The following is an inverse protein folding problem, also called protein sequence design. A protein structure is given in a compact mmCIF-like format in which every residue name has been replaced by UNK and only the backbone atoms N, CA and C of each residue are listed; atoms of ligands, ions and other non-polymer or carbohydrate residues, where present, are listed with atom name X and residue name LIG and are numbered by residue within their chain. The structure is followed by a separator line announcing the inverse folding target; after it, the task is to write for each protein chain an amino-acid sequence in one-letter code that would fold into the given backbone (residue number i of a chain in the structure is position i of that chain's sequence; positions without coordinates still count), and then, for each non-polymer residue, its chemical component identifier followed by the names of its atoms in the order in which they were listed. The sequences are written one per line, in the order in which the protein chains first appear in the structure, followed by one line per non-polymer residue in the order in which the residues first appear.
data_IF_933001485784
#
_entry.id   IF_933001485784
#
_cell.length_a   1.000
_cell.length_b   1.000
_cell.length_c   1.000
_cell.angle_alpha   90.00
_cell.angle_beta   90.00
_cell.angle_gamma   90.00
#
_symmetry.space_group_name_H-M   'P 1'
#
loop_
_entity.id
_entity.type
_entity.pdbx_description
1 polymer ?
#
# COMPACT_ATOMS: atom_id res chain seq x y z
N UNK A 1 18.64 3.53 28.52
CA UNK A 1 18.43 2.42 27.79
C UNK A 1 18.00 2.64 26.17
N UNK A 2 17.29 3.91 25.99
CA UNK A 2 17.09 4.75 24.45
C UNK A 2 18.47 4.90 23.53
N UNK A 3 19.58 4.99 24.12
CA UNK A 3 21.04 5.48 23.82
C UNK A 3 21.47 3.79 22.95
N UNK A 4 21.56 2.99 23.66
CA UNK A 4 21.85 1.47 23.39
C UNK A 4 21.18 1.17 22.10
N UNK A 5 20.17 1.19 21.67
CA UNK A 5 19.26 0.36 21.15
C UNK A 5 19.54 0.86 19.89
N UNK A 6 19.64 2.38 19.56
CA UNK A 6 20.21 2.87 18.19
C UNK A 6 21.29 2.48 18.14
N UNK A 7 22.18 2.23 19.00
CA UNK A 7 24.15 1.99 18.28
C UNK A 7 23.81 0.62 18.04
N UNK A 8 22.95 -0.17 18.76
CA UNK A 8 22.91 -1.72 18.03
C UNK A 8 22.53 -1.95 16.89
N UNK A 9 21.52 -1.17 16.39
CA UNK A 9 20.92 -1.06 15.23
C UNK A 9 22.01 -0.15 13.93
N UNK A 10 22.34 0.51 14.57
CA UNK A 10 23.45 1.27 13.64
C UNK A 10 24.50 0.47 12.59
N UNK A 11 25.05 -0.58 13.91
CA UNK A 11 26.28 -1.46 14.21
C UNK A 11 25.56 -2.72 12.92
N UNK A 12 24.42 -3.31 13.28
CA UNK A 12 23.82 -4.14 12.37
C UNK A 12 23.38 -3.73 10.82
N UNK A 13 23.29 -2.27 10.76
CA UNK A 13 23.47 -2.08 9.51
C UNK A 13 24.80 -1.58 8.67
N UNK A 14 25.62 -1.44 9.52
CA UNK A 14 26.86 -0.94 9.04
C UNK A 14 27.59 -2.42 8.88
N UNK A 15 27.75 -3.55 9.37
CA UNK A 15 28.19 -4.77 9.41
C UNK A 15 27.43 -5.73 7.65
N UNK A 16 26.06 -5.50 8.14
CA UNK A 16 25.17 -5.54 6.55
C UNK A 16 25.36 -4.98 5.27
N UNK A 17 25.87 -3.47 5.43
CA UNK A 17 26.65 -3.08 4.25
C UNK A 17 27.91 -3.72 3.96
N UNK A 18 28.84 -4.16 5.02
CA UNK A 18 30.06 -4.73 4.61
C UNK A 18 29.77 -6.13 3.94
N UNK A 19 29.00 -6.76 4.64
CA UNK A 19 28.88 -8.16 3.80
C UNK A 19 28.64 -7.68 2.01
N UNK A 20 27.34 -7.47 1.96
CA UNK A 20 27.06 -6.50 1.02
C UNK A 20 28.16 -6.21 -0.16
N UNK A 21 28.57 -5.51 0.33
CA UNK A 21 30.00 -5.01 -0.07
C UNK A 21 31.44 -6.24 -0.68
N UNK A 22 31.49 -6.79 0.24
CA UNK A 22 32.86 -8.18 -0.36
C UNK A 22 31.85 -8.64 -1.45
N UNK A 23 30.67 -9.20 -1.19
CA UNK A 23 29.74 -9.81 -2.43
C UNK A 23 29.87 -9.12 -3.60
N UNK A 24 29.56 -8.09 -3.58
CA UNK A 24 29.67 -7.40 -4.94
C UNK A 24 30.93 -7.29 -5.80
N UNK A 25 31.68 -7.38 -4.69
CA UNK A 25 33.48 -7.72 -5.34
C UNK A 25 33.70 -8.56 -5.95
N UNK A 26 33.07 -9.67 -5.21
CA UNK A 26 33.63 -10.78 -5.64
C UNK A 26 32.79 -11.40 -6.91
N UNK A 27 31.39 -10.99 -7.25
CA UNK A 27 31.01 -10.97 -8.43
C UNK A 27 31.80 -10.35 -9.60
N UNK A 28 31.39 -9.33 -9.30
CA UNK A 28 32.60 -8.47 -10.57
C UNK A 28 34.07 -8.75 -10.74
N UNK A 29 34.36 -9.45 -9.79
CA UNK A 29 35.70 -10.05 -9.85
C UNK A 29 35.51 -11.25 -10.62
N UNK A 30 34.76 -12.10 -10.60
CA UNK A 30 33.96 -12.90 -11.29
C UNK A 30 34.06 -13.10 -12.66
N UNK A 31 32.78 -11.79 -13.27
CA UNK A 31 32.63 -10.95 -14.59
C UNK A 31 33.98 -10.48 -15.20
N UNK A 32 35.09 -9.66 -14.55
CA UNK A 32 35.81 -9.29 -14.52
C UNK A 32 37.35 -10.15 -15.16
N UNK A 33 37.04 -11.92 -14.45
CA UNK A 33 37.69 -12.56 -15.04
C UNK A 33 37.38 -13.61 -15.68
N UNK A 34 36.18 -13.57 -16.09
CA UNK A 34 35.57 -14.09 -17.11
C UNK A 34 35.24 -13.51 -18.09
N UNK A 35 34.81 -12.51 -18.65
CA UNK A 35 35.20 -11.71 -19.69
C UNK A 35 36.13 -10.98 -20.05
N UNK A 36 37.61 -11.16 -19.60
CA UNK A 36 38.61 -10.72 -20.05
C UNK A 36 38.36 -9.11 -20.08
N UNK A 37 37.87 -8.58 -19.68
CA UNK A 37 37.66 -6.87 -20.07
C UNK A 37 38.60 -5.95 -19.95
N UNK A 38 39.86 -6.31 -20.81
CA UNK A 38 41.11 -5.77 -20.87
C UNK A 38 41.14 -3.70 -19.95
N UNK A 39 39.98 -3.42 -19.94
CA UNK A 39 39.86 -1.76 -19.62
C UNK A 39 39.09 -1.88 -18.22
N UNK A 40 40.34 -1.47 -17.36
CA UNK A 40 40.16 -1.32 -15.98
C UNK A 40 39.52 -0.49 -15.57
N UNK A 41 39.43 0.51 -16.51
CA UNK A 41 38.86 1.75 -16.17
C UNK A 41 37.34 1.27 -16.22
N UNK A 42 36.64 0.76 -17.07
CA UNK A 42 35.05 0.50 -16.69
C UNK A 42 35.15 -0.33 -15.43
N UNK A 43 35.66 -1.21 -14.55
CA UNK A 43 34.94 -1.28 -13.24
C UNK A 43 35.53 -0.51 -12.27
N UNK A 44 36.17 0.55 -12.53
CA UNK A 44 36.30 1.54 -11.73
C UNK A 44 35.07 2.53 -11.68
N UNK A 45 34.21 2.29 -12.74
CA UNK A 45 33.21 3.24 -12.82
C UNK A 45 32.05 2.46 -12.69
N UNK A 46 31.29 1.20 -12.56
CA UNK A 46 31.00 0.53 -12.68
C UNK A 46 30.67 0.29 -10.86
N UNK A 47 31.83 -0.05 -10.21
CA UNK A 47 31.66 -0.13 -8.32
C UNK A 47 30.64 1.03 -8.43
N UNK A 48 31.10 2.26 -8.09
CA UNK A 48 30.56 3.40 -7.64
C UNK A 48 28.76 3.45 -7.79
N UNK A 49 28.61 3.01 -9.00
CA UNK A 49 27.20 3.15 -9.62
C UNK A 49 26.35 2.07 -9.05
N UNK A 50 26.85 0.69 -8.74
CA UNK A 50 26.26 -0.46 -8.31
C UNK A 50 25.55 0.50 -6.97
N UNK A 51 27.06 0.41 -5.78
CA UNK A 51 26.87 1.11 -4.74
C UNK A 51 25.88 2.24 -4.80
N UNK A 52 26.03 3.31 -5.79
CA UNK A 52 24.67 3.75 -5.60
C UNK A 52 23.16 3.92 -5.74
N UNK A 53 23.26 2.81 -6.49
CA UNK A 53 21.65 2.13 -6.49
C UNK A 53 21.46 1.25 -5.84
N UNK A 54 22.22 0.54 -4.67
CA UNK A 54 22.01 -0.37 -3.81
C UNK A 54 21.63 0.60 -2.61
N UNK A 55 22.32 1.83 -2.45
CA UNK A 55 22.33 2.96 -1.31
C UNK A 55 21.02 3.55 -1.40
N UNK A 56 20.72 3.56 -2.90
CA UNK A 56 19.14 4.69 -3.15
C UNK A 56 18.14 3.66 -2.38
N UNK A 57 18.04 2.37 -2.81
CA UNK A 57 17.61 1.79 -2.53
C UNK A 57 16.98 1.24 -1.42
N UNK A 58 17.95 1.03 -0.62
CA UNK A 58 18.44 0.92 0.88
C UNK A 58 17.24 2.38 1.76
N UNK A 59 18.17 3.57 1.24
CA UNK A 59 17.59 5.03 1.79
C UNK A 59 16.28 5.07 1.46
N UNK A 60 15.62 4.56 0.34
CA UNK A 60 14.23 4.21 0.33
C UNK A 60 13.37 3.33 0.94
N UNK A 61 13.99 2.02 1.20
CA UNK A 61 13.63 1.15 2.16
C UNK A 61 13.17 1.69 3.60
N UNK A 62 14.67 2.32 3.90
CA UNK A 62 14.32 2.67 5.35
C UNK A 62 13.44 4.06 5.70
N UNK A 63 13.33 5.43 4.76
CA UNK A 63 12.44 6.35 4.71
C UNK A 63 11.18 5.79 4.14
N UNK A 64 10.61 4.32 3.76
CA UNK A 64 9.40 3.72 4.24
C UNK A 64 8.98 3.25 5.23
N UNK A 65 9.89 2.39 5.65
CA UNK A 65 10.17 2.12 6.83
C UNK A 65 9.34 3.02 8.23
N UNK A 66 10.46 3.91 8.02
CA UNK A 66 10.10 5.06 8.99
C UNK A 66 8.73 5.95 8.93
N UNK A 67 8.42 6.08 7.77
CA UNK A 67 6.94 6.42 7.34
C UNK A 67 6.00 5.86 8.24
N UNK A 68 6.22 4.25 7.61
CA UNK A 68 4.87 3.31 8.13
C UNK A 68 4.94 3.12 10.06
N UNK A 69 6.22 3.40 10.30
CA UNK A 69 6.47 3.33 11.58
C UNK A 69 5.95 4.41 12.15
N UNK A 70 5.79 5.68 12.11
CA UNK A 70 5.07 6.94 11.86
C UNK A 70 3.32 6.94 11.89
N UNK A 71 3.53 6.29 11.38
CA UNK A 71 1.82 6.18 11.23
C UNK A 71 1.61 4.91 12.12
N UNK A 72 1.94 3.85 12.40
CA UNK A 72 1.39 3.05 13.00
C UNK A 72 1.75 3.56 14.56
N UNK A 73 2.60 4.42 15.19
CA UNK A 73 2.90 4.47 16.20
C UNK A 73 2.44 6.37 16.68
N UNK A 74 2.07 6.79 15.88
CA UNK A 74 0.92 8.31 15.95
C UNK A 74 -0.13 7.95 15.50
N UNK A 75 -0.89 6.87 15.22
CA UNK A 75 -2.33 7.21 14.95
C UNK A 75 -3.24 6.26 15.65
N UNK A 76 -4.37 7.35 16.08
CA UNK A 76 -5.42 6.97 16.17
C UNK A 76 -5.84 5.99 15.41
N UNK A 77 -5.74 4.55 16.06
CA UNK A 77 -6.44 3.55 15.54
C UNK A 77 -8.43 3.25 15.86
N UNK A 78 -8.16 3.08 16.78
CA UNK A 78 -9.88 3.06 17.44
C UNK A 78 -10.74 4.16 16.96
N UNK A 79 -11.77 4.41 16.24
CA UNK A 79 -12.40 5.36 15.74
C UNK A 79 -14.21 4.77 16.38
N UNK A 80 -14.54 6.09 17.13
CA UNK A 80 -16.19 5.38 17.64
C UNK A 80 -17.18 5.94 15.79
N UNK A 81 -17.98 5.85 15.36
CA UNK A 81 -18.72 5.76 14.53
C UNK A 81 -20.01 6.43 14.62
N UNK A 82 -20.61 7.48 14.18
CA UNK A 82 -21.87 8.45 15.22
C UNK A 82 -22.99 7.42 14.91
N UNK A 83 -23.06 6.71 13.87
CA UNK A 83 -23.72 6.19 13.81
C UNK A 83 -24.50 4.51 13.95
N UNK A 84 -25.04 3.53 13.99
CA UNK A 84 -24.83 2.14 13.78
C UNK A 84 -24.97 2.19 11.57
N UNK A 85 -23.79 2.23 10.94
CA UNK A 85 -24.09 1.66 9.71
C UNK A 85 -24.02 0.82 9.38
N UNK A 86 -25.07 0.27 8.21
CA UNK A 86 -25.00 -1.15 7.48
C UNK A 86 -24.16 -1.93 6.00
N UNK A 87 -24.17 -2.43 5.73
CA UNK A 87 -23.28 -2.85 4.91
C UNK A 87 -23.49 -2.14 3.49
N UNK A 88 -25.21 -1.89 3.63
CA UNK A 88 -25.99 -1.43 2.51
C UNK A 88 -25.73 0.46 2.10
N UNK A 89 -25.76 0.52 3.28
CA UNK A 89 -25.99 2.03 3.63
C UNK A 89 -23.78 2.87 2.61
N UNK A 90 -23.12 1.51 3.51
CA UNK A 90 -21.65 1.69 3.20
C UNK A 90 -21.50 1.84 1.44
N UNK A 91 -22.57 1.01 0.74
CA UNK A 91 -22.85 0.41 -0.36
C UNK A 91 -23.31 1.83 -1.23
N UNK A 92 -24.07 2.42 -0.64
CA UNK A 92 -24.85 3.81 -0.99
C UNK A 92 -24.09 4.96 -0.94
N UNK A 93 -23.67 5.00 0.24
CA UNK A 93 -22.29 6.11 -0.02
C UNK A 93 -21.43 5.95 -0.87
N UNK A 94 -20.63 4.61 -0.74
CA UNK A 94 -19.75 4.54 -2.37
C UNK A 94 -20.20 5.65 -3.49
N UNK A 95 -21.45 4.57 -3.71
CA UNK A 95 -22.33 5.35 -4.71
C UNK A 95 -22.02 6.80 -4.94
N UNK A 96 -22.47 7.11 -4.08
CA UNK A 96 -22.78 8.98 -4.00
C UNK A 96 -21.41 9.57 -3.82
N UNK A 97 -20.11 9.23 -3.66
CA UNK A 97 -18.98 8.76 -4.31
C UNK A 97 -18.87 8.83 -5.45
N UNK A 98 -19.23 8.32 -6.42
CA UNK A 98 -19.47 8.39 -8.08
C UNK A 98 -18.81 7.08 -8.22
N UNK A 99 -18.59 6.00 -7.37
CA UNK A 99 -18.09 4.75 -7.59
C UNK A 99 -19.19 3.86 -8.48
N UNK A 100 -19.12 3.15 -9.43
CA UNK A 100 -20.05 2.20 -9.82
C UNK A 100 -19.59 1.03 -9.40
N UNK A 101 -20.71 0.17 -8.54
CA UNK A 101 -20.64 -0.84 -7.38
C UNK A 101 -21.23 -1.84 -8.41
N UNK A 102 -20.40 -3.12 -8.30
CA UNK A 102 -20.25 -4.72 -8.21
C UNK A 102 -20.36 -5.17 -7.37
N UNK A 103 -21.41 -6.36 -7.63
CA UNK A 103 -21.19 -7.72 -6.17
C UNK A 103 -20.57 -9.06 -7.04
N UNK A 104 -19.68 -9.47 -6.44
CA UNK A 104 -18.90 -10.52 -6.78
C UNK A 104 -18.14 -11.39 -5.70
N UNK A 105 -19.46 -12.72 -5.34
CA UNK A 105 -19.17 -13.79 -4.44
C UNK A 105 -19.23 -13.48 -3.20
N UNK A 106 -20.01 -12.37 -2.94
CA UNK A 106 -20.25 -11.66 -0.99
C UNK A 106 -19.23 -10.68 -1.12
N UNK A 107 -18.08 -10.25 -2.47
CA UNK A 107 -17.56 -8.99 -2.33
C UNK A 107 -18.18 -7.84 -2.92
N UNK A 108 -18.39 -6.42 -2.22
CA UNK A 108 -18.79 -5.41 -2.84
C UNK A 108 -17.42 -4.59 -3.78
N UNK A 109 -18.08 -4.18 -4.51
CA UNK A 109 -16.57 -3.83 -5.35
C UNK A 109 -16.93 -2.39 -5.79
N UNK A 110 -16.88 -0.93 -5.21
CA UNK A 110 -16.93 0.31 -5.78
C UNK A 110 -15.82 0.82 -6.68
N UNK A 111 -15.65 0.86 -8.06
CA UNK A 111 -14.91 1.74 -8.74
C UNK A 111 -15.42 2.96 -9.36
N UNK A 112 -14.47 3.50 -9.41
CA UNK A 112 -14.52 5.04 -9.35
C UNK A 112 -13.32 4.98 -10.68
N UNK A 113 -14.02 5.41 -11.79
CA UNK A 113 -12.73 5.93 -12.86
C UNK A 113 -12.82 7.78 -12.68
N UNK A 114 -11.19 8.08 -12.51
CA UNK A 114 -10.84 9.48 -12.53
C UNK A 114 -9.77 9.81 -13.58
N UNK A 115 -10.17 10.63 -14.59
CA UNK A 115 -9.39 11.89 -15.49
C UNK A 115 -8.29 12.27 -14.69
N UNK A 116 -7.20 11.69 -14.31
CA UNK A 116 -5.80 13.17 -14.28
C UNK A 116 -5.28 13.22 -15.09
N UNK A 117 -5.42 14.79 -15.60
CA UNK A 117 -4.99 15.87 -16.25
C UNK A 117 -3.33 15.97 -15.85
N UNK A 118 -2.66 15.62 -16.13
CA UNK A 118 -1.09 15.81 -15.90
C UNK A 118 -0.31 16.33 -17.19
N UNK A 119 0.18 17.75 -17.10
CA UNK A 119 1.06 18.76 -18.33
C UNK A 119 -0.18 17.99 -19.55
N UNK A 120 0.18 17.55 -20.58
CA UNK A 120 -0.27 16.78 -22.17
C UNK A 120 -0.74 15.28 -22.28
N UNK A 121 -0.66 14.96 -21.21
CA UNK A 121 -1.33 13.51 -21.33
C UNK A 121 -2.29 13.74 -19.86
N UNK A 122 -3.65 12.86 -20.36
CA UNK A 122 -4.83 12.53 -19.30
C UNK A 122 -4.25 11.07 -19.12
N UNK A 123 -4.89 10.55 -17.77
CA UNK A 123 -4.27 9.76 -17.37
C UNK A 123 -5.34 9.15 -16.52
N UNK A 124 -6.14 7.91 -16.82
CA UNK A 124 -7.59 7.49 -16.05
C UNK A 124 -6.80 6.28 -15.27
N UNK A 125 -7.00 6.93 -14.31
CA UNK A 125 -7.34 6.12 -12.59
C UNK A 125 -8.05 5.38 -11.97
N UNK A 126 -8.36 4.10 -11.72
CA UNK A 126 -9.25 3.41 -11.31
C UNK A 126 -9.09 2.97 -9.67
N UNK A 127 -9.95 4.18 -9.04
CA UNK A 127 -10.02 3.68 -7.69
C UNK A 127 -10.91 2.88 -7.17
N UNK A 128 -10.73 1.46 -6.06
CA UNK A 128 -11.46 0.64 -5.84
C UNK A 128 -11.71 0.55 -4.77
N UNK A 129 -12.98 0.14 -4.10
CA UNK A 129 -13.20 0.29 -2.72
C UNK A 129 -13.98 -1.42 -2.37
N UNK A 130 -13.33 -2.11 -1.50
CA UNK A 130 -13.64 -3.50 -1.77
C UNK A 130 -14.53 -3.92 -0.18
N UNK A 131 -15.88 -3.83 -0.39
CA UNK A 131 -16.28 -4.75 1.43
C UNK A 131 -16.21 -6.03 1.56
N UNK A 132 -15.46 -6.56 2.11
CA UNK A 132 -15.06 -8.17 2.45
C UNK A 132 -16.19 -8.42 3.17
N UNK A 133 -16.73 -9.57 3.23
CA UNK A 133 -17.51 -10.43 4.08
C UNK A 133 -16.80 -11.21 5.13
N UNK A 134 -18.04 -11.44 6.14
CA UNK A 134 -17.32 -11.88 7.29
C UNK A 134 -16.56 -13.08 8.29
N UNK A 135 -16.13 -13.53 6.60
CA UNK A 135 -15.21 -15.07 6.53
C UNK A 135 -14.08 -14.73 5.67
N UNK A 136 -13.26 -14.10 5.91
CA UNK A 136 -12.48 -13.71 4.99
C UNK A 136 -11.11 -13.82 5.95
N UNK A 137 -10.38 -14.67 5.76
CA UNK A 137 -8.85 -15.01 6.47
C UNK A 137 -7.90 -14.66 5.73
N UNK A 138 -6.77 -14.33 5.67
CA UNK A 138 -5.42 -13.98 5.19
C UNK A 138 -5.54 -14.99 3.57
N UNK A 139 -5.54 -16.20 4.03
CA UNK A 139 -5.43 -17.14 2.75
C UNK A 139 -6.13 -16.59 0.99
N UNK A 140 -7.14 -15.82 1.52
CA UNK A 140 -8.63 -15.85 0.53
C UNK A 140 -7.83 -14.54 0.22
N UNK A 141 -6.92 -13.69 0.72
CA UNK A 141 -6.46 -11.90 0.26
C UNK A 141 -5.87 -12.34 -1.64
N UNK A 142 -5.41 -13.54 -1.69
CA UNK A 142 -4.51 -13.55 -3.10
C UNK A 142 -5.07 -14.10 -3.85
N UNK A 143 -6.35 -14.95 -3.93
CA UNK A 143 -7.71 -15.63 -4.55
C UNK A 143 -8.58 -13.95 -4.97
N UNK A 144 -8.27 -13.21 -4.26
CA UNK A 144 -9.44 -11.89 -4.62
C UNK A 144 -8.55 -10.61 -5.80
N UNK A 145 -7.31 -10.63 -5.51
CA UNK A 145 -6.27 -10.11 -6.50
C UNK A 145 -6.85 -10.34 -7.67
N UNK A 146 -6.79 -11.48 -7.92
CA UNK A 146 -7.01 -12.61 -9.28
C UNK A 146 -8.43 -12.09 -9.97
N UNK A 147 -9.60 -12.19 -9.07
CA UNK A 147 -11.11 -12.15 -9.30
C UNK A 147 -11.08 -10.23 -9.40
N UNK A 148 -10.68 -9.78 -8.70
CA UNK A 148 -10.34 -8.17 -8.83
C UNK A 148 -9.74 -7.68 -9.93
N UNK A 149 -8.62 -7.96 -10.26
CA UNK A 149 -7.90 -7.97 -12.18
C UNK A 149 -8.92 -8.44 -13.05
N UNK A 150 -9.33 -9.24 -13.11
CA UNK A 150 -10.99 -9.86 -13.94
C UNK A 150 -11.60 -9.05 -13.98
N UNK A 151 -12.25 -8.68 -12.77
CA UNK A 151 -13.26 -7.84 -12.82
C UNK A 151 -13.12 -6.07 -13.60
N UNK A 152 -11.95 -5.61 -12.69
CA UNK A 152 -11.31 -4.85 -13.39
C UNK A 152 -11.29 -4.56 -14.94
N UNK A 153 -10.53 -5.43 -15.29
CA UNK A 153 -10.39 -5.85 -16.64
C UNK A 153 -11.53 -5.63 -17.32
N UNK A 154 -12.76 -6.27 -16.93
CA UNK A 154 -14.43 -6.64 -17.56
C UNK A 154 -14.97 -5.06 -17.77
N UNK A 155 -14.60 -4.20 -16.47
CA UNK A 155 -14.77 -2.64 -16.71
C UNK A 155 -14.79 -1.79 -17.03
N UNK A 156 -13.03 -2.13 -17.70
CA UNK A 156 -12.34 -1.42 -18.55
C UNK A 156 -12.64 -1.34 -19.93
N UNK A 157 -12.71 -2.76 -19.93
CA UNK A 157 -13.02 -3.34 -21.20
C UNK A 157 -14.36 -2.72 -22.41
N UNK A 158 -13.96 -1.69 -22.98
CA UNK A 158 -15.15 -0.56 -23.69
C UNK A 158 -14.89 0.46 -23.70
N UNK A 159 -13.70 1.03 -22.50
CA UNK A 159 -14.14 2.10 -22.19
C UNK A 159 -12.74 2.81 -22.82
N UNK A 160 -13.12 3.26 -23.80
CA UNK A 160 -11.69 3.90 -24.65
C UNK A 160 -10.64 4.08 -23.94
N UNK A 161 -9.64 3.98 -23.18
CA UNK A 161 -8.55 4.42 -22.01
C UNK A 161 -7.14 4.21 -22.64
N UNK A 162 -6.46 5.02 -23.39
CA UNK A 162 -4.89 4.49 -23.56
C UNK A 162 -4.08 4.29 -22.48
N UNK A 163 -4.23 4.40 -21.34
CA UNK A 163 -3.42 3.63 -20.59
C UNK A 163 -3.83 3.92 -18.72
N UNK A 164 -4.28 2.51 -18.42
CA UNK A 164 -4.98 2.27 -16.68
C UNK A 164 -4.55 2.00 -15.93
N UNK A 165 -4.38 2.72 -14.89
CA UNK A 165 -3.63 2.08 -13.45
C UNK A 165 -4.89 2.35 -12.23
N UNK A 166 -4.69 0.91 -11.79
CA UNK A 166 -5.46 0.72 -10.44
C UNK A 166 -4.93 1.65 -9.83
N UNK A 167 -5.21 2.64 -8.68
CA UNK A 167 -4.43 3.58 -7.52
C UNK A 167 -5.02 3.34 -6.34
N UNK A 168 -4.20 3.03 -5.44
CA UNK A 168 -4.30 2.73 -4.20
C UNK A 168 -5.99 2.29 -3.34
N UNK A 169 -5.78 1.02 -4.12
CA UNK A 169 -7.47 0.46 -3.55
C UNK A 169 -7.80 0.56 -2.23
N UNK A 170 -8.90 0.63 -1.59
CA UNK A 170 -9.04 0.58 -0.36
C UNK A 170 -9.81 -0.76 -0.13
N UNK A 171 -9.47 -1.40 0.43
CA UNK A 171 -9.59 -2.99 1.58
C UNK A 171 -10.83 -2.28 3.02
N UNK A 172 -12.08 -2.61 2.76
CA UNK A 172 -12.86 -2.95 3.88
C UNK A 172 -12.92 -3.84 4.46
N UNK A 173 -12.87 -4.26 5.79
CA UNK A 173 -12.96 -5.39 6.48
C UNK A 173 -13.90 -5.20 7.10
N UNK A 174 -15.52 -6.04 6.64
CA UNK A 174 -16.51 -6.04 7.50
C UNK A 174 -16.90 -7.40 7.98
N UNK A 175 -16.84 -7.22 9.29
CA UNK A 175 -17.81 -8.56 9.96
C UNK A 175 -18.22 -8.21 11.72
N UNK A 176 -18.73 -8.92 12.32
CA UNK A 176 -19.61 -8.58 13.84
C UNK A 176 -18.12 -8.74 14.74
N UNK A 177 -17.04 -9.55 14.56
CA UNK A 177 -15.92 -8.99 15.11
C UNK A 177 -14.67 -9.67 14.32
N UNK A 178 -13.84 -8.10 13.97
CA UNK A 178 -12.33 -8.55 13.63
C UNK A 178 -11.32 -9.31 14.22
N UNK A 179 -10.58 -10.08 13.81
CA UNK A 179 -9.13 -10.58 14.16
C UNK A 179 -8.09 -9.76 14.24
N UNK A 180 -7.47 -9.88 15.12
CA UNK A 180 -6.31 -9.48 15.59
C UNK A 180 -5.13 -9.04 14.69
N UNK A 181 -4.92 -9.97 13.81
CA UNK A 181 -4.33 -9.73 12.44
C UNK A 181 -4.51 -8.87 11.34
N UNK A 182 -6.54 -8.71 11.28
CA UNK A 182 -6.84 -7.55 10.68
C UNK A 182 -6.83 -6.49 11.41
N UNK A 183 -6.81 -6.32 12.52
CA UNK A 183 -6.77 -4.96 13.27
C UNK A 183 -4.80 -4.55 12.77
N UNK A 184 -4.27 -5.48 13.49
CA UNK A 184 -2.82 -5.32 13.25
C UNK A 184 -2.55 -4.82 11.47
N UNK A 185 -3.49 -5.10 10.63
CA UNK A 185 -3.20 -4.89 9.23
C UNK A 185 -3.89 -3.09 8.84
N UNK A 186 -4.91 -3.04 9.73
CA UNK A 186 -5.48 -1.93 9.87
C UNK A 186 -4.91 -0.58 10.42
N UNK A 187 -4.34 -0.99 11.64
CA UNK A 187 -3.04 -0.59 12.17
C UNK A 187 -1.79 0.27 11.10
N UNK A 188 -1.61 -0.55 10.25
CA UNK A 188 -0.24 0.31 9.33
C UNK A 188 -1.31 1.09 7.99
N UNK A 189 -2.35 1.18 7.99
CA UNK A 189 -3.51 1.96 7.09
C UNK A 189 -2.91 1.88 5.76
N UNK A 190 -1.95 1.85 5.38
CA UNK A 190 -1.38 1.85 3.77
C UNK A 190 -0.24 0.56 3.31
N UNK A 191 -0.59 -0.46 3.06
CA UNK A 191 0.71 -1.06 2.42
C UNK A 191 1.35 -1.01 1.15
N UNK A 192 2.65 -0.24 0.90
CA UNK A 192 3.36 0.31 -0.09
C UNK A 192 3.61 -0.53 -1.02
N UNK A 193 3.54 -1.58 -0.94
CA UNK A 193 4.46 -2.69 -1.63
C UNK A 193 2.98 -3.34 -2.53
N UNK A 194 1.90 -3.06 -1.82
CA UNK A 194 0.53 -3.81 -2.75
C UNK A 194 0.21 -2.06 -3.55
N UNK A 195 1.05 -1.23 -2.45
CA UNK A 195 -0.20 0.44 -2.61
C UNK A 195 -1.87 -0.53 -2.13
N UNK A 196 -2.10 -0.03 -1.34
CA UNK A 196 -3.36 -0.53 -0.89
C UNK A 196 -3.76 0.25 0.39
N UNK A 197 -4.72 0.70 0.95
CA UNK A 197 -5.60 1.07 1.95
C UNK A 197 -6.28 -0.06 2.43
N UNK A 198 -6.24 0.14 4.04
CA UNK A 198 -6.77 -0.96 4.64
C UNK A 198 -7.28 -0.74 5.90
N UNK A 199 -8.93 -0.89 6.08
CA UNK A 199 -9.56 -0.31 7.13
C UNK A 199 -10.78 -1.40 7.68
N UNK A 200 -10.98 -1.62 8.75
CA UNK A 200 -11.58 -2.35 9.45
C UNK A 200 -13.12 -2.19 10.27
N UNK A 201 -13.84 -2.30 9.88
CA UNK A 201 -15.69 -2.40 10.64
C UNK A 201 -16.15 -3.34 11.76
N UNK A 202 -16.01 -3.58 12.27
CA UNK A 202 -16.37 -3.69 13.71
C UNK A 202 -18.02 -3.51 13.59
N UNK A 203 -18.99 -4.65 13.46
CA UNK A 203 -20.14 -4.31 13.80
C UNK A 203 -21.01 -4.38 14.96
N UNK A 204 -20.39 -5.61 15.78
CA UNK A 204 -20.76 -5.79 17.20
C UNK A 204 -20.37 -4.57 17.73
N UNK A 205 -19.37 -3.75 17.93
CA UNK A 205 -18.94 -2.62 18.07
C UNK A 205 -19.05 -1.40 18.10
N UNK A 206 -19.78 -1.22 16.95
CA UNK A 206 -19.57 0.64 16.10
C UNK A 206 -17.89 0.94 15.58
N UNK A 207 -17.17 0.13 16.09
CA UNK A 207 -15.94 0.92 15.63
C UNK A 207 -15.22 0.31 14.51
N UNK A 208 -14.63 1.09 14.00
CA UNK A 208 -13.84 1.56 13.03
C UNK A 208 -12.30 1.47 12.98
N UNK A 209 -11.84 0.68 12.55
CA UNK A 209 -10.18 0.46 12.74
C UNK A 209 -9.79 0.85 11.43
N UNK A 210 -9.04 2.28 11.53
CA UNK A 210 -8.27 2.92 10.53
C UNK A 210 -6.54 3.60 11.29
N UNK A 211 -6.03 3.33 10.21
CA UNK A 211 -4.61 4.66 10.37
C UNK A 211 -4.60 6.06 10.32
N UNK A 212 -5.48 6.55 10.84
CA UNK A 212 -5.73 8.69 10.93
C UNK A 212 -4.59 8.99 10.51
N UNK A 213 -3.16 9.08 11.00
CA UNK A 213 -1.90 9.54 10.58
C UNK A 213 -1.28 9.43 9.03
N UNK A 214 -2.16 8.80 8.38
CA UNK A 214 -1.46 8.38 7.17
C UNK A 214 -2.31 9.55 6.10
N UNK A 215 -3.32 10.66 6.75
CA UNK A 215 -3.42 11.57 5.96
C UNK A 215 -2.78 12.57 5.93
N UNK A 216 -1.54 12.69 7.27
CA UNK A 216 -0.65 13.16 7.04
C UNK A 216 0.53 13.43 6.44
N UNK A 217 0.86 11.78 5.70
CA UNK A 217 1.54 12.03 4.83
C UNK A 217 1.69 12.24 3.44
N UNK A 218 2.43 12.61 2.61
CA UNK A 218 2.54 12.98 1.47
C UNK A 218 2.78 11.77 0.76
N UNK A 219 1.70 11.03 0.70
CA UNK A 219 1.96 10.00 0.02
C UNK A 219 0.79 9.80 -1.15
N UNK A 220 1.23 10.32 -2.79
CA UNK A 220 -0.03 10.25 -4.02
C UNK A 220 -0.97 9.53 -3.66
N UNK A 221 -1.94 10.48 -3.87
CA UNK A 221 -3.39 10.02 -3.88
C UNK A 221 -3.94 9.53 -2.22
N UNK A 222 -3.57 9.15 -1.13
CA UNK A 222 -3.79 8.73 -0.02
C UNK A 222 -4.71 9.99 1.02
N UNK A 223 -4.24 11.30 0.07
CA UNK A 223 -5.62 12.18 1.37
C UNK A 223 -6.40 11.84 1.26
N UNK A 224 -7.03 11.61 -0.19
CA UNK A 224 -8.32 11.51 -0.70
C UNK A 224 -9.21 10.27 -0.55
N UNK A 225 -8.46 9.16 0.02
CA UNK A 225 -8.80 8.16 0.59
C UNK A 225 -9.01 8.26 1.47
N UNK A 226 -8.64 8.77 2.27
CA UNK A 226 -9.05 9.12 3.90
C UNK A 226 -10.10 10.12 4.19
N UNK A 227 -9.80 10.99 3.08
CA UNK A 227 -11.60 11.86 2.76
C UNK A 227 -12.40 11.04 3.08
N UNK A 228 -12.32 9.82 1.80
CA UNK A 228 -13.33 9.13 1.62
C UNK A 228 -13.99 7.81 2.69
N UNK A 229 -13.02 7.40 3.49
CA UNK A 229 -13.26 6.76 4.50
C UNK A 229 -13.85 7.80 5.38
N UNK A 230 -13.19 8.57 6.12
CA UNK A 230 -14.21 9.85 6.98
C UNK A 230 -15.71 10.13 6.09
N UNK A 231 -15.72 10.66 5.15
CA UNK A 231 -17.15 10.99 4.68
C UNK A 231 -18.21 9.69 4.90
N UNK A 232 -17.69 8.47 4.67
CA UNK A 232 -18.79 7.03 4.22
C UNK A 232 -18.81 6.65 5.48
N UNK A 233 -17.84 6.63 6.36
CA UNK A 233 -18.12 6.37 7.67
C UNK A 233 -18.50 7.25 8.73
N UNK A 234 -18.49 8.54 8.08
CA UNK A 234 -19.04 9.49 8.93
C UNK A 234 -18.55 9.70 10.16
N UNK A 235 -16.97 9.93 10.15
CA UNK A 235 -16.38 9.92 11.62
C UNK A 235 -16.06 11.11 11.65
N UNK A 236 -16.05 11.75 13.01
CA UNK A 236 -15.64 13.11 13.26
C UNK A 236 -13.90 12.95 13.38
#
# INVERSE_FOLDING_TARGET
MKKYFLMKNYIKILLGSIVIFILVLIILFSIYYYYRIEDERLMIILIPEVFGIIALVKVKYMLHKNIMKFVHDESVLKHAVLDRITREQIIERVKEKGFETYSVDNIELGLQLVNIKKNLMEISCCYAFLILGESIDDENEIVKNEELDKTLNNYIKGKEMYRFRTVCPIYCFWAEKLSDKVIEKCSKGFEYKKGAFYIGYETSSENLYYAEAIEQINIPNCKRQAQWIKEIFQIR
#
